data_IF_872699323131
#
_entry.id   IF_872699323131
#
_cell.length_a   1.000
_cell.length_b   1.000
_cell.length_c   1.000
_cell.angle_alpha   90.00
_cell.angle_beta   90.00
_cell.angle_gamma   90.00
#
_symmetry.space_group_name_H-M   'P 1'
#
loop_
_entity.id
_entity.type
_entity.pdbx_description
1 polymer ?
#
# COMPACT_ATOMS: atom_id res chain seq x y z
N UNK A 1 15.12 -0.98 29.16
CA UNK A 1 14.51 -2.78 28.92
C UNK A 1 15.32 -3.05 27.88
N UNK A 2 16.50 -4.01 28.09
CA UNK A 2 16.79 -4.68 27.20
C UNK A 2 16.03 -5.68 26.25
N UNK A 3 17.04 -5.22 24.77
CA UNK A 3 16.17 -5.87 24.17
C UNK A 3 16.21 -7.41 23.48
N UNK A 4 15.78 -7.98 22.75
CA UNK A 4 16.00 -9.50 22.13
C UNK A 4 17.39 -9.17 21.37
N UNK A 5 18.68 -9.28 21.18
CA UNK A 5 19.56 -8.81 21.42
C UNK A 5 19.65 -9.26 19.39
N UNK A 6 20.24 -8.47 18.74
CA UNK A 6 20.39 -9.06 17.42
C UNK A 6 21.46 -9.96 17.06
N UNK A 7 21.24 -11.34 16.74
CA UNK A 7 22.50 -12.25 16.65
C UNK A 7 22.70 -12.60 14.97
N UNK A 8 23.85 -12.86 15.13
CA UNK A 8 24.20 -13.08 13.37
C UNK A 8 23.68 -13.96 12.45
N UNK A 9 23.21 -15.26 13.02
CA UNK A 9 22.21 -16.16 12.53
C UNK A 9 21.05 -15.14 12.16
N UNK A 10 20.42 -14.24 12.48
CA UNK A 10 18.95 -13.47 12.12
C UNK A 10 19.30 -12.67 10.08
N UNK A 11 21.00 -12.74 10.32
CA UNK A 11 20.71 -12.70 8.55
C UNK A 11 20.82 -13.86 7.56
N UNK A 12 20.76 -15.21 8.58
CA UNK A 12 20.05 -16.37 7.84
C UNK A 12 18.57 -16.70 7.78
N UNK A 13 17.97 -16.58 6.77
CA UNK A 13 16.03 -16.91 6.62
C UNK A 13 16.42 -18.43 7.22
N UNK A 14 17.10 -18.99 6.96
CA UNK A 14 16.95 -20.45 7.11
C UNK A 14 17.60 -20.99 8.60
N UNK A 15 18.32 -20.26 8.99
CA UNK A 15 18.67 -20.77 10.40
C UNK A 15 17.83 -20.92 11.54
N UNK A 16 17.98 -21.97 12.61
CA UNK A 16 16.97 -22.58 13.33
C UNK A 16 16.52 -21.69 14.26
N UNK A 17 17.63 -20.12 14.47
CA UNK A 17 17.05 -18.93 15.53
C UNK A 17 16.03 -18.15 14.94
N UNK A 18 16.39 -17.60 13.13
CA UNK A 18 15.57 -16.88 12.60
C UNK A 18 14.38 -17.87 12.53
N UNK A 19 14.23 -18.59 12.28
CA UNK A 19 12.90 -19.69 11.80
C UNK A 19 12.11 -19.59 13.39
N UNK A 20 12.79 -19.82 14.77
CA UNK A 20 12.05 -20.15 15.95
C UNK A 20 11.72 -18.53 16.18
N UNK A 21 12.09 -17.57 15.73
CA UNK A 21 11.54 -15.88 16.06
C UNK A 21 10.51 -15.89 14.89
N UNK A 22 10.39 -15.95 14.07
CA UNK A 22 9.81 -15.84 13.14
C UNK A 22 8.31 -16.71 13.12
N UNK A 23 8.25 -17.82 13.48
CA UNK A 23 7.22 -18.86 14.28
C UNK A 23 6.69 -17.75 15.13
N UNK A 24 7.45 -17.65 16.36
CA UNK A 24 6.74 -16.85 17.50
C UNK A 24 5.85 -15.62 16.82
N UNK A 25 6.90 -14.98 16.06
CA UNK A 25 6.10 -13.62 16.04
C UNK A 25 4.96 -13.59 14.71
N UNK A 26 4.97 -14.47 14.06
CA UNK A 26 4.00 -14.92 13.02
C UNK A 26 2.81 -15.56 13.69
N UNK A 27 2.76 -16.40 15.08
CA UNK A 27 2.05 -16.90 15.93
C UNK A 27 1.38 -15.89 16.70
N UNK A 28 1.96 -14.83 17.15
CA UNK A 28 1.51 -14.05 18.00
C UNK A 28 0.60 -12.72 16.90
N UNK A 29 1.26 -12.42 16.13
CA UNK A 29 0.15 -11.56 14.85
C UNK A 29 -0.83 -11.95 14.39
N UNK A 30 -0.48 -13.40 14.08
CA UNK A 30 -1.58 -14.01 13.33
C UNK A 30 -2.88 -14.27 14.48
N UNK A 31 -2.97 -14.46 15.86
CA UNK A 31 -3.99 -14.51 16.76
C UNK A 31 -4.72 -13.28 16.97
N UNK A 32 -3.52 -12.29 16.81
CA UNK A 32 -4.20 -10.89 16.85
C UNK A 32 -5.05 -10.36 15.77
N UNK A 33 -4.47 -10.42 14.40
CA UNK A 33 -5.45 -10.37 13.62
C UNK A 33 -5.95 -10.80 12.96
N UNK A 34 -6.20 -12.14 13.16
CA UNK A 34 -7.36 -13.22 13.55
C UNK A 34 -8.96 -12.85 14.10
N UNK A 35 -8.17 -12.35 15.26
CA UNK A 35 -9.49 -11.74 16.29
C UNK A 35 -10.08 -10.75 15.88
N UNK A 36 -8.90 -10.22 15.39
CA UNK A 36 -9.83 -8.43 15.01
C UNK A 36 -10.44 -9.13 13.49
N UNK A 37 -10.27 -9.35 12.71
CA UNK A 37 -10.48 -9.37 11.33
C UNK A 37 -11.02 -10.38 11.16
N UNK A 38 -11.16 -11.34 11.44
CA UNK A 38 -11.65 -13.00 11.59
C UNK A 38 -11.22 -13.13 9.83
N UNK A 39 -12.65 -13.70 9.23
CA UNK A 39 -12.28 -14.25 7.47
C UNK A 39 -11.39 -13.25 6.55
N UNK A 40 -11.25 -12.15 6.48
CA UNK A 40 -10.64 -11.14 6.30
C UNK A 40 -9.04 -11.52 6.45
N UNK A 41 -8.77 -11.59 7.45
CA UNK A 41 -7.81 -12.04 7.83
C UNK A 41 -6.89 -13.64 7.06
N UNK A 42 -5.55 -13.49 6.47
CA UNK A 42 -5.34 -14.47 5.71
C UNK A 42 -4.08 -14.88 6.23
N UNK A 43 -3.03 -13.89 6.50
CA UNK A 43 -1.85 -14.73 7.47
C UNK A 43 -0.92 -12.92 7.63
N UNK A 44 0.14 -13.75 8.50
CA UNK A 44 1.11 -12.94 8.48
C UNK A 44 2.39 -13.24 7.88
N UNK A 45 3.79 -12.16 7.55
CA UNK A 45 4.75 -12.64 6.41
C UNK A 45 5.73 -11.66 7.80
N UNK A 46 7.03 -12.70 8.05
CA UNK A 46 8.26 -12.01 8.33
C UNK A 46 8.86 -12.01 6.61
N UNK A 47 9.29 -9.98 6.78
CA UNK A 47 10.13 -9.23 5.40
C UNK A 47 11.57 -9.94 5.54
N UNK A 48 11.85 -9.29 6.93
CA UNK A 48 13.46 -9.38 7.42
C UNK A 48 13.06 -9.02 8.87
N UNK A 49 14.64 -9.22 9.72
CA UNK A 49 14.88 -8.92 10.62
C UNK A 49 16.36 -7.87 10.74
N UNK A 50 16.12 -6.92 11.33
CA UNK A 50 17.54 -6.10 11.13
C UNK A 50 17.89 -5.22 12.73
N UNK A 51 19.18 -5.07 12.54
CA UNK A 51 19.61 -5.02 14.26
C UNK A 51 19.93 -3.57 14.57
N UNK A 52 19.03 -3.02 15.39
CA UNK A 52 19.11 -1.75 15.77
C UNK A 52 20.44 -0.71 15.78
N UNK A 53 20.97 0.45 15.19
CA UNK A 53 22.16 1.25 14.55
C UNK A 53 22.86 2.09 15.98
N UNK A 54 21.36 1.90 17.21
CA UNK A 54 21.50 2.75 18.27
C UNK A 54 21.38 1.75 19.62
N UNK A 55 22.67 1.92 20.14
CA UNK A 55 23.52 1.38 21.52
C UNK A 55 22.58 0.59 21.94
N UNK A 56 20.90 -0.11 21.86
CA UNK A 56 20.09 -0.75 22.21
C UNK A 56 20.26 -2.46 21.68
N UNK A 57 20.14 -3.35 22.77
CA UNK A 57 20.14 -4.90 21.96
C UNK A 57 19.35 -4.82 21.85
N UNK A 58 18.93 -4.87 20.88
CA UNK A 58 17.03 -4.88 19.82
C UNK A 58 17.30 -5.21 18.57
N UNK A 59 16.24 -5.99 18.12
CA UNK A 59 16.02 -6.48 17.29
C UNK A 59 14.58 -6.00 16.56
N UNK A 60 14.71 -5.80 15.46
CA UNK A 60 13.60 -4.94 14.71
C UNK A 60 13.53 -6.09 13.44
N UNK A 61 11.68 -6.17 13.57
CA UNK A 61 11.21 -6.68 12.63
C UNK A 61 10.21 -6.36 11.83
N UNK A 62 10.55 -6.10 10.74
CA UNK A 62 9.62 -5.65 9.60
C UNK A 62 8.59 -7.34 9.08
N UNK A 63 7.19 -6.57 9.27
CA UNK A 63 6.16 -7.75 9.37
C UNK A 63 5.26 -6.86 8.10
N UNK A 64 4.90 -7.88 7.55
CA UNK A 64 3.48 -7.98 6.43
C UNK A 64 1.82 -8.73 7.00
N UNK A 65 0.72 -7.82 7.06
CA UNK A 65 -0.32 -8.58 7.40
C UNK A 65 -1.11 -8.50 6.20
N UNK A 66 -1.12 -9.76 5.80
CA UNK A 66 -2.49 -9.99 4.37
C UNK A 66 -3.80 -10.56 4.81
N UNK A 67 -4.71 -10.04 4.11
CA UNK A 67 -5.86 -10.08 4.01
C UNK A 67 -6.15 -10.87 3.00
N UNK A 68 -7.19 -11.39 3.18
CA UNK A 68 -8.00 -12.41 1.90
C UNK A 68 -8.21 -11.79 0.59
N UNK A 69 -8.01 -12.32 -0.42
CA UNK A 69 -7.92 -12.01 -1.56
C UNK A 69 -9.60 -11.62 -1.88
N UNK A 70 -10.47 -12.02 -1.75
CA UNK A 70 -11.89 -11.62 -1.72
C UNK A 70 -12.72 -10.71 -1.03
N UNK A 71 -11.90 -10.43 -0.43
CA UNK A 71 -12.46 -8.85 0.32
C UNK A 71 -11.86 -7.61 -0.33
N UNK A 72 -13.21 -6.74 -0.85
CA UNK A 72 -13.29 -5.15 -1.28
C UNK A 72 -11.95 -4.65 -0.95
N UNK A 73 -11.51 -3.69 -1.66
CA UNK A 73 -10.80 -2.72 -1.13
C UNK A 73 -11.41 -1.78 0.08
N UNK A 74 -12.65 -1.40 -0.60
CA UNK A 74 -13.71 -0.75 0.28
C UNK A 74 -13.48 -1.55 1.72
N UNK A 75 -13.85 -2.53 1.76
CA UNK A 75 -14.03 -3.29 3.23
C UNK A 75 -12.53 -3.87 3.85
N UNK A 76 -11.44 -3.43 3.28
CA UNK A 76 -10.60 -3.59 4.19
C UNK A 76 -9.77 -2.12 5.13
N UNK A 77 -9.21 -2.83 6.13
CA UNK A 77 -8.69 -1.74 6.90
C UNK A 77 -8.13 -0.77 6.74
N UNK A 78 -7.80 0.23 7.02
CA UNK A 78 -6.68 1.15 6.82
C UNK A 78 -5.38 0.98 6.96
N UNK A 79 -4.40 1.19 6.59
CA UNK A 79 -2.62 0.97 7.01
C UNK A 79 -2.40 1.53 8.84
N UNK A 80 -3.51 2.76 8.82
CA UNK A 80 -3.03 2.83 10.36
C UNK A 80 -3.71 2.36 11.11
N UNK A 81 -4.95 1.66 11.21
CA UNK A 81 -5.97 0.97 11.57
C UNK A 81 -5.29 -0.62 12.28
N UNK A 82 -4.71 -1.24 10.94
CA UNK A 82 -3.56 -2.19 11.18
C UNK A 82 -2.69 -2.05 12.24
N UNK A 83 -2.06 -0.97 11.90
CA UNK A 83 -0.72 -0.52 12.74
C UNK A 83 -1.29 -0.63 14.14
N UNK A 84 -2.46 0.40 14.43
CA UNK A 84 -3.31 0.82 16.11
C UNK A 84 -3.16 -0.76 16.29
N UNK A 85 -3.96 -1.82 15.45
CA UNK A 85 -4.48 -2.91 16.29
C UNK A 85 -3.26 -3.48 16.82
N UNK A 86 -2.33 -3.52 15.93
CA UNK A 86 -0.92 -4.23 17.05
C UNK A 86 -0.43 -3.58 18.20
N UNK A 87 -0.50 -2.54 18.10
CA UNK A 87 -0.24 -1.68 19.35
C UNK A 87 -1.70 -1.60 20.62
N UNK A 88 -2.47 -1.83 20.25
CA UNK A 88 -4.02 -2.10 20.98
C UNK A 88 -3.55 -3.54 21.61
N UNK A 89 -3.39 -4.39 21.25
CA UNK A 89 -3.22 -5.93 21.20
C UNK A 89 -1.66 -6.01 22.25
N UNK A 90 -0.39 -5.32 21.92
CA UNK A 90 0.55 -5.45 22.64
C UNK A 90 0.13 -4.62 23.94
N UNK A 91 0.02 -3.50 24.02
CA UNK A 91 -0.36 -2.84 25.21
C UNK A 91 -1.62 -3.64 26.37
N UNK A 92 -2.24 -4.60 25.92
CA UNK A 92 -2.73 -5.13 26.42
C UNK A 92 -2.45 -6.10 27.75
N UNK A 93 -2.03 -5.17 29.11
CA UNK A 93 -1.88 -6.74 30.01
C UNK A 93 -2.17 -7.60 30.14
N UNK A 94 -3.54 -8.43 29.44
CA UNK A 94 -4.15 -9.69 29.78
C UNK A 94 -3.77 -10.59 28.86
N UNK A 95 -2.49 -10.87 27.51
CA UNK A 95 -1.84 -11.06 26.34
C UNK A 95 -1.11 -12.27 27.14
N UNK A 96 -1.40 -13.47 26.60
CA UNK A 96 -0.39 -14.19 26.96
C UNK A 96 0.62 -14.67 25.66
N UNK A 97 1.10 -13.50 24.90
CA UNK A 97 2.22 -13.46 24.02
C UNK A 97 3.82 -14.27 24.83
N UNK A 98 4.02 -15.08 23.49
CA UNK A 98 5.63 -15.45 23.79
C UNK A 98 6.40 -14.63 23.74
N UNK A 99 6.06 -13.41 22.95
CA UNK A 99 7.46 -12.53 22.21
C UNK A 99 6.64 -10.93 23.31
N UNK A 100 7.37 -10.06 23.16
CA UNK A 100 6.74 -8.92 23.77
C UNK A 100 7.49 -7.99 22.77
N UNK A 101 6.28 -7.13 22.07
CA UNK A 101 6.84 -6.08 21.37
C UNK A 101 6.44 -4.73 22.02
N UNK A 102 7.40 -4.01 21.50
CA UNK A 102 7.41 -2.53 22.36
C UNK A 102 5.88 -1.25 21.68
N UNK A 103 5.43 -0.96 21.95
CA UNK A 103 3.95 -0.28 21.07
C UNK A 103 4.63 1.23 20.60
N UNK A 104 5.72 1.61 21.31
CA UNK A 104 5.68 2.60 20.97
C UNK A 104 6.76 3.03 19.46
N UNK A 105 6.72 1.62 19.34
CA UNK A 105 7.91 1.40 18.28
C UNK A 105 7.23 0.55 16.97
N UNK A 106 6.05 0.68 16.95
CA UNK A 106 5.10 0.60 16.13
C UNK A 106 4.94 1.43 14.74
N UNK A 107 5.63 1.19 13.81
CA UNK A 107 5.60 2.16 12.83
C UNK A 107 4.77 1.44 11.21
N UNK A 108 4.03 1.91 10.93
CA UNK A 108 3.26 1.27 9.33
C UNK A 108 4.10 1.87 8.70
N UNK A 109 4.58 1.12 7.14
CA UNK A 109 5.58 1.47 6.43
C UNK A 109 4.78 1.63 4.91
N UNK A 110 3.54 0.92 5.09
CA UNK A 110 3.32 0.99 3.58
C UNK A 110 2.21 -0.26 3.38
N UNK A 111 0.72 0.38 3.00
CA UNK A 111 -0.35 -0.83 2.95
C UNK A 111 -1.15 -0.47 1.84
N UNK A 112 -2.09 -1.05 1.21
CA UNK A 112 -3.43 -0.91 0.08
C UNK A 112 -4.31 0.33 0.42
N UNK A 113 -4.41 0.39 1.20
CA UNK A 113 -5.41 1.71 2.19
C UNK A 113 -4.79 2.75 2.43
N UNK A 114 -4.71 4.27 2.12
CA UNK A 114 -3.75 4.95 2.61
C UNK A 114 -4.42 5.41 3.99
N UNK A 115 -3.89 5.79 4.63
CA UNK A 115 -4.27 6.56 5.98
C UNK A 115 -4.83 7.96 5.88
N UNK A 116 -6.31 8.05 6.44
CA UNK A 116 -6.76 8.75 6.39
C UNK A 116 -6.79 9.68 7.94
N UNK A 117 -5.91 10.60 7.80
CA UNK A 117 -6.15 11.50 9.29
C UNK A 117 -7.31 11.97 9.32
N UNK A 118 -8.53 11.67 9.85
CA UNK A 118 -9.38 11.80 10.76
C UNK A 118 -8.63 12.40 12.08
N UNK A 119 -9.33 13.63 11.84
CA UNK A 119 -8.01 14.74 12.82
C UNK A 119 -9.38 14.45 13.96
N UNK A 120 -9.17 13.82 15.62
CA UNK A 120 -10.13 13.87 16.61
C UNK A 120 -10.52 15.43 16.49
N UNK A 121 -11.40 15.54 16.23
CA UNK A 121 -12.01 16.72 17.13
C UNK A 121 -13.36 16.53 18.01
N UNK A 122 -12.00 16.60 19.33
CA UNK A 122 -12.81 17.15 20.58
C UNK A 122 -12.56 18.21 21.05
N UNK A 123 -13.40 19.31 20.84
CA UNK A 123 -13.41 20.55 21.63
C UNK A 123 -14.57 20.75 22.44
N UNK A 124 -14.60 20.85 23.92
CA UNK A 124 -15.39 21.56 24.60
C UNK A 124 -15.57 22.95 24.27
N UNK A 125 -16.67 23.61 24.05
CA UNK A 125 -16.94 24.96 23.79
C UNK A 125 -16.63 25.67 25.14
N UNK A 126 -15.10 26.51 24.76
CA UNK A 126 -14.81 27.77 25.12
C UNK A 126 -15.48 29.11 24.07
N UNK A 127 -16.49 29.68 25.14
CA UNK A 127 -16.50 30.62 23.64
C UNK A 127 -15.50 31.67 24.62
N UNK A 128 -14.44 32.28 23.38
CA UNK A 128 -13.98 33.50 23.01
C UNK A 128 -13.99 34.54 21.65
N UNK A 129 -14.02 35.55 22.24
CA UNK A 129 -14.64 36.62 21.08
C UNK A 129 -14.26 36.64 19.68
N UNK A 130 -14.34 36.86 18.95
CA UNK A 130 -13.92 37.01 17.71
C UNK A 130 -12.56 37.66 17.55
N UNK A 131 -11.47 37.59 16.98
CA UNK A 131 -10.67 38.63 16.40
C UNK A 131 -10.35 38.52 15.20
N UNK A 132 -10.41 39.49 14.06
CA UNK A 132 -10.23 39.18 12.97
C UNK A 132 -9.05 39.15 12.93
N UNK A 133 -8.21 37.84 11.97
CA UNK A 133 -6.79 38.15 11.45
C UNK A 133 -7.03 37.50 9.95
N UNK A 134 -6.69 38.41 9.19
CA UNK A 134 -6.86 38.67 7.87
C UNK A 134 -6.11 37.19 7.46
N UNK A 135 -6.36 36.43 6.06
CA UNK A 135 -5.53 35.50 5.64
C UNK A 135 -4.22 35.74 5.30
N UNK A 136 -2.67 34.98 5.58
CA UNK A 136 -1.99 35.19 4.72
C UNK A 136 -1.69 34.52 3.54
N UNK A 137 -2.25 34.77 2.71
CA UNK A 137 -1.97 34.14 0.86
C UNK A 137 -0.29 33.24 1.15
N UNK A 138 -0.57 32.02 1.62
CA UNK A 138 0.91 31.46 1.50
C UNK A 138 1.06 31.47 -0.40
N UNK A 139 2.53 31.72 -0.35
CA UNK A 139 2.73 31.42 -1.92
C UNK A 139 2.59 29.79 -2.19
N UNK A 140 2.00 29.58 -4.09
CA UNK A 140 1.85 28.47 -3.97
C UNK A 140 3.24 27.69 -4.15
N UNK A 141 3.76 27.10 -2.98
CA UNK A 141 4.94 25.42 -3.29
C UNK A 141 4.77 24.76 -4.54
N UNK A 142 5.58 25.11 -5.38
CA UNK A 142 5.46 24.48 -6.78
C UNK A 142 6.04 22.90 -6.38
N UNK A 143 5.15 22.02 -6.41
CA UNK A 143 5.64 20.84 -5.98
C UNK A 143 6.03 19.79 -7.34
N UNK A 144 7.24 19.53 -7.33
CA UNK A 144 7.51 18.48 -8.32
C UNK A 144 7.18 17.30 -8.76
N UNK A 145 7.11 16.60 -9.97
CA UNK A 145 6.33 15.77 -10.28
C UNK A 145 6.87 14.46 -10.98
N UNK A 146 5.96 13.27 -10.48
CA UNK A 146 7.08 12.20 -11.27
C UNK A 146 5.96 11.42 -12.04
N UNK A 147 6.48 10.61 -12.53
CA UNK A 147 5.87 10.27 -14.15
C UNK A 147 5.72 9.11 -14.07
N UNK A 148 4.90 8.26 -14.06
CA UNK A 148 4.82 6.83 -14.12
C UNK A 148 4.64 6.42 -15.89
N UNK A 149 4.70 5.47 -16.41
CA UNK A 149 4.34 5.07 -17.77
C UNK A 149 3.73 3.84 -17.51
N UNK A 150 2.55 4.26 -18.20
CA UNK A 150 1.73 2.50 -17.97
C UNK A 150 1.00 2.12 -19.02
N UNK A 151 1.08 0.45 -19.33
CA UNK A 151 0.22 -0.19 -20.68
C UNK A 151 -0.30 -1.07 -20.05
N UNK A 152 -1.75 -1.82 -21.09
CA UNK A 152 -2.00 -2.38 -20.66
C UNK A 152 -3.35 -2.61 -22.06
N UNK A 153 -3.45 -3.67 -22.29
CA UNK A 153 -3.96 -4.18 -23.16
C UNK A 153 -5.61 -4.17 -23.35
N UNK A 154 -6.42 -4.27 -24.52
CA UNK A 154 -8.05 -4.06 -24.48
C UNK A 154 -8.37 -5.11 -25.78
N UNK A 155 -8.78 -6.21 -25.84
CA UNK A 155 -9.01 -7.33 -26.80
C UNK A 155 -10.30 -6.97 -27.24
N UNK A 156 -11.23 -6.42 -26.40
CA UNK A 156 -12.65 -6.38 -27.54
C UNK A 156 -12.41 -5.48 -28.30
N UNK A 157 -11.72 -4.46 -28.58
CA UNK A 157 -11.57 -3.57 -30.12
C UNK A 157 -10.07 -4.15 -30.95
N UNK A 158 -10.60 -4.14 -32.29
CA UNK A 158 -9.27 -4.37 -33.32
C UNK A 158 -8.54 -3.11 -33.50
N UNK A 159 -6.94 -3.33 -33.83
CA UNK A 159 -6.44 -2.46 -33.85
C UNK A 159 -6.48 -1.67 -35.33
N UNK A 160 -6.60 -0.36 -35.26
CA UNK A 160 -6.40 0.10 -36.78
C UNK A 160 -5.27 1.23 -37.36
N UNK A 161 -5.07 1.38 -38.16
CA UNK A 161 -3.79 2.87 -38.93
C UNK A 161 -3.92 3.78 -38.13
N UNK A 162 -5.44 4.04 -38.11
CA UNK A 162 -5.74 5.46 -37.79
C UNK A 162 -5.26 5.28 -36.25
N UNK A 163 -5.02 4.17 -35.44
CA UNK A 163 -4.86 4.68 -34.11
C UNK A 163 -3.09 4.76 -33.97
N UNK A 164 -2.57 5.12 -35.09
CA UNK A 164 -1.06 5.06 -34.94
C UNK A 164 -1.02 6.78 -35.10
N UNK A 165 -1.91 7.44 -35.55
CA UNK A 165 -2.18 8.93 -35.91
C UNK A 165 -2.88 9.65 -34.76
N UNK A 166 -2.39 10.47 -34.11
CA UNK A 166 -3.01 11.33 -33.24
C UNK A 166 -3.67 12.48 -33.30
N UNK A 167 -3.61 12.86 -34.50
CA UNK A 167 -4.99 13.70 -35.18
C UNK A 167 -5.94 13.17 -35.75
N UNK A 168 -6.38 11.85 -36.19
CA UNK A 168 -7.32 10.91 -36.17
C UNK A 168 -8.71 10.91 -35.10
N UNK A 169 -9.80 10.57 -35.67
CA UNK A 169 -10.55 10.60 -35.07
C UNK A 169 -11.16 9.20 -34.29
N UNK A 170 -10.39 8.17 -34.38
CA UNK A 170 -10.22 6.88 -33.74
C UNK A 170 -9.05 7.07 -32.61
N UNK A 171 -8.11 8.26 -33.29
CA UNK A 171 -7.21 7.79 -31.75
C UNK A 171 -7.67 8.61 -30.58
N UNK A 172 -8.41 9.85 -30.86
CA UNK A 172 -8.71 11.26 -30.25
C UNK A 172 -9.74 10.58 -29.40
N UNK A 173 -10.87 9.66 -29.85
CA UNK A 173 -11.95 9.10 -29.77
C UNK A 173 -11.44 8.44 -28.45
N UNK A 174 -10.98 7.07 -28.53
CA UNK A 174 -9.99 6.39 -27.79
C UNK A 174 -9.09 7.30 -26.16
N UNK A 175 -8.28 7.80 -26.72
CA UNK A 175 -7.84 8.89 -25.65
C UNK A 175 -8.76 9.33 -25.15
N UNK A 176 -9.52 10.06 -25.79
CA UNK A 176 -10.77 10.90 -24.86
C UNK A 176 -11.61 9.57 -23.85
N UNK A 177 -11.99 8.92 -24.24
CA UNK A 177 -12.91 7.52 -23.80
C UNK A 177 -12.06 6.88 -22.29
N UNK A 178 -10.65 6.58 -22.85
CA UNK A 178 -9.33 6.23 -21.69
C UNK A 178 -9.01 7.20 -20.58
N UNK A 179 -9.47 8.67 -20.46
CA UNK A 179 -8.50 9.69 -20.13
C UNK A 179 -10.09 10.05 -19.33
N UNK A 180 -11.67 9.98 -19.57
CA UNK A 180 -12.38 10.11 -18.85
C UNK A 180 -13.04 9.37 -18.11
N UNK A 181 -12.82 7.58 -18.31
CA UNK A 181 -12.73 7.01 -17.51
C UNK A 181 -11.80 6.62 -16.07
N UNK A 182 -10.77 6.73 -16.44
CA UNK A 182 -9.30 6.32 -15.84
C UNK A 182 -9.40 7.32 -14.79
N UNK A 183 -9.27 8.62 -15.16
CA UNK A 183 -8.76 9.61 -14.56
C UNK A 183 -9.62 9.97 -12.83
N UNK A 184 -11.05 9.81 -12.90
CA UNK A 184 -11.69 9.66 -11.87
C UNK A 184 -11.31 8.60 -10.59
N UNK A 185 -10.68 6.81 -11.72
CA UNK A 185 -10.92 5.96 -11.12
C UNK A 185 -9.57 6.37 -10.00
N UNK A 186 -8.02 6.74 -11.28
CA UNK A 186 -6.75 7.53 -10.29
C UNK A 186 -6.61 8.74 -9.27
N UNK A 187 -7.97 9.29 -9.60
CA UNK A 187 -7.98 10.55 -8.45
C UNK A 187 -9.10 9.85 -7.10
N UNK A 188 -9.55 9.31 -7.09
CA UNK A 188 -10.33 8.44 -6.29
C UNK A 188 -9.42 7.77 -5.56
N UNK A 189 -8.76 7.30 -5.90
CA UNK A 189 -7.48 5.63 -5.51
C UNK A 189 -6.22 6.88 -4.84
N UNK A 190 -5.88 8.18 -5.48
CA UNK A 190 -4.78 8.55 -5.11
C UNK A 190 -4.74 10.22 -5.29
N UNK A 191 -5.98 10.52 -4.24
CA UNK A 191 -6.44 11.68 -4.19
C UNK A 191 -5.19 13.00 -3.83
N UNK A 192 -4.12 12.61 -2.89
CA UNK A 192 -3.28 13.35 -2.46
C UNK A 192 -2.52 13.74 -3.68
N UNK A 193 -1.69 12.64 -4.57
CA UNK A 193 -0.62 12.63 -5.30
C UNK A 193 -1.36 12.69 -6.93
N UNK A 194 -2.42 12.21 -7.08
CA UNK A 194 -2.67 12.05 -8.79
C UNK A 194 -2.87 13.78 -8.93
N UNK A 195 -2.18 14.15 -10.32
CA UNK A 195 -2.05 15.27 -10.90
C UNK A 195 -2.66 15.04 -12.57
N UNK A 196 -2.38 14.39 -13.29
CA UNK A 196 -2.31 14.13 -14.53
C UNK A 196 -2.52 12.66 -14.92
N UNK A 197 -3.42 12.08 -16.04
CA UNK A 197 -2.89 11.05 -16.73
C UNK A 197 -3.28 11.61 -18.59
N UNK A 198 -2.35 11.27 -19.06
CA UNK A 198 -2.24 11.63 -20.17
C UNK A 198 -2.24 10.00 -21.16
N UNK A 199 -2.90 10.23 -22.69
CA UNK A 199 -2.28 8.86 -23.40
C UNK A 199 -1.40 9.55 -24.32
N UNK A 200 -0.22 8.59 -24.11
CA UNK A 200 0.76 8.40 -24.82
C UNK A 200 0.81 7.78 -26.25
N UNK A 201 0.67 6.84 -26.48
CA UNK A 201 0.32 5.85 -27.95
C UNK A 201 -0.80 4.66 -28.20
N UNK A 202 -1.19 4.21 -29.16
CA UNK A 202 -1.46 2.89 -29.07
C UNK A 202 -0.72 2.51 -29.98
N UNK A 203 -0.62 0.90 -29.97
CA UNK A 203 -0.13 -0.34 -30.78
C UNK A 203 -0.36 -1.83 -31.27
N UNK A 204 0.04 -2.23 -32.24
CA UNK A 204 -0.86 -3.25 -32.62
C UNK A 204 -0.41 -4.73 -31.40
N UNK A 205 -1.86 -5.51 -31.05
CA UNK A 205 -1.87 -6.59 -30.76
C UNK A 205 -2.97 -6.49 -29.57
N UNK A 206 -4.27 -6.77 -30.39
CA UNK A 206 -5.38 -6.11 -29.65
C UNK A 206 -5.83 -4.72 -28.57
N UNK A 207 -5.11 -4.16 -29.27
CA UNK A 207 -4.55 -2.54 -28.77
C UNK A 207 -4.09 -2.16 -27.47
N UNK A 208 -2.95 -2.44 -27.48
CA UNK A 208 -2.13 -1.59 -26.04
C UNK A 208 -2.26 -0.30 -26.59
N UNK A 209 -2.47 -0.12 -25.24
CA UNK A 209 -2.68 1.27 -24.95
C UNK A 209 -1.44 1.88 -23.65
N UNK A 210 -1.09 3.35 -24.04
CA UNK A 210 0.27 3.34 -23.76
C UNK A 210 0.38 5.09 -22.75
N UNK A 211 -0.23 4.98 -21.83
CA UNK A 211 -0.81 6.51 -20.81
C UNK A 211 0.98 6.54 -19.98
N UNK A 212 0.85 8.62 -19.41
CA UNK A 212 1.40 8.47 -18.40
C UNK A 212 1.34 9.38 -17.41
N UNK A 213 0.76 8.60 -16.17
CA UNK A 213 0.25 8.93 -15.21
C UNK A 213 1.53 10.01 -14.40
N UNK A 214 0.92 11.10 -14.17
CA UNK A 214 1.88 12.09 -13.15
C UNK A 214 0.91 12.40 -11.67
N UNK A 215 2.39 11.97 -10.42
CA UNK A 215 1.94 12.49 -8.99
C UNK A 215 2.87 13.58 -8.53
N UNK A 216 2.02 14.10 -7.51
CA UNK A 216 3.30 14.81 -6.53
C UNK A 216 4.65 13.77 -6.11
N UNK A 217 5.66 14.22 -6.36
CA UNK A 217 6.56 13.88 -5.86
C UNK A 217 6.99 13.13 -4.38
N UNK A 218 6.48 13.80 -3.67
CA UNK A 218 6.89 13.52 -2.04
C UNK A 218 5.58 11.85 -1.83
N UNK A 219 5.36 11.92 -2.71
CA UNK A 219 3.48 10.69 -2.50
C UNK A 219 3.19 9.87 -3.56
N UNK A 220 4.30 9.72 -4.63
CA UNK A 220 4.13 8.94 -5.67
C UNK A 220 3.66 7.74 -5.32
N UNK A 221 2.39 7.10 -6.12
CA UNK A 221 2.72 5.52 -5.80
C UNK A 221 3.46 4.64 -6.10
N UNK A 222 3.69 3.68 -6.07
CA UNK A 222 4.82 2.35 -6.38
C UNK A 222 4.26 1.46 -7.69
N UNK A 223 4.80 0.91 -8.50
CA UNK A 223 3.91 0.23 -9.42
C UNK A 223 3.32 -0.72 -9.67
N UNK A 224 3.43 -1.27 -8.11
CA UNK A 224 2.07 -2.53 -8.13
C UNK A 224 0.70 -1.17 -7.96
N UNK A 225 0.59 0.12 -6.98
CA UNK A 225 -0.19 0.45 -6.35
C UNK A 225 -1.39 1.29 -7.49
N UNK A 226 -0.45 1.17 -8.84
CA UNK A 226 -0.45 1.65 -10.18
C UNK A 226 -1.59 0.89 -11.05
N UNK A 227 -0.47 -0.25 -10.70
CA UNK A 227 -1.19 -1.64 -11.49
C UNK A 227 -2.55 -2.16 -10.95
N UNK A 228 -2.64 -2.07 -9.86
CA UNK A 228 -3.96 -2.37 -8.73
C UNK A 228 -4.91 -1.61 -9.46
N UNK A 229 -4.98 -0.44 -9.41
CA UNK A 229 -5.88 0.95 -9.91
C UNK A 229 -6.69 0.83 -11.60
N UNK A 230 -5.46 0.05 -12.28
CA UNK A 230 -6.22 -0.29 -13.41
C UNK A 230 -6.82 -1.83 -13.46
N UNK A 231 -6.33 -2.86 -12.44
CA UNK A 231 -7.59 -3.74 -12.37
C UNK A 231 -8.36 -3.29 -11.68
N UNK A 232 -8.61 -2.68 -10.76
CA UNK A 232 -9.68 -2.17 -10.38
C UNK A 232 -10.83 -1.51 -11.44
N UNK A 233 -10.18 -0.89 -12.29
CA UNK A 233 -10.91 -0.11 -13.48
C UNK A 233 -11.35 -1.01 -14.18
N UNK A 234 -11.14 -2.31 -14.41
CA UNK A 234 -11.51 -3.54 -15.50
C UNK A 234 -12.86 -3.86 -15.35
N UNK A 235 -13.44 -3.52 -13.95
CA UNK A 235 -14.42 -4.38 -13.73
C UNK A 235 -15.74 -2.84 -14.25
N UNK A 236 -15.35 -1.70 -14.12
CA UNK A 236 -16.16 -0.80 -14.37
C UNK A 236 -15.98 0.32 -15.37
N UNK A 237 -15.12 -0.18 -16.21
CA UNK A 237 -14.96 0.67 -17.56
C UNK A 237 -16.04 0.01 -18.88
N UNK A 238 -15.96 0.82 -20.13
CA UNK A 238 -17.13 0.85 -20.98
C UNK A 238 -16.82 1.60 -21.87
N UNK A 239 -16.86 0.23 -23.32
CA UNK A 239 -15.69 1.10 -24.45
C UNK A 239 -14.35 0.48 -25.16
N UNK A 240 -13.92 0.02 -23.89
CA UNK A 240 -12.87 -0.98 -24.02
C UNK A 240 -12.47 -1.73 -22.75
N UNK A 241 -12.14 -2.89 -22.37
CA UNK A 241 -11.43 -3.58 -21.67
C UNK A 241 -9.44 -3.26 -21.05
N UNK A 242 -9.56 -4.02 -19.91
CA UNK A 242 -8.30 -3.67 -19.66
C UNK A 242 -8.10 -5.40 -19.32
N UNK A 243 -7.09 -5.87 -19.99
CA UNK A 243 -6.64 -7.57 -19.45
C UNK A 243 -5.69 -7.40 -18.52
N UNK A 244 -5.79 -7.58 -17.73
CA UNK A 244 -5.32 -7.35 -16.37
C UNK A 244 -3.89 -7.88 -16.24
N UNK A 245 -3.82 -9.05 -16.50
CA UNK A 245 -2.44 -9.58 -17.08
C UNK A 245 -1.70 -8.65 -18.20
N UNK A 246 -1.93 -7.85 -18.39
CA UNK A 246 -1.14 -7.45 -19.70
C UNK A 246 -0.56 -6.09 -19.03
N UNK A 247 -0.63 -5.65 -17.85
CA UNK A 247 -0.75 -4.41 -16.88
C UNK A 247 1.01 -4.64 -16.92
N UNK A 248 1.37 -3.12 -17.47
CA UNK A 248 2.89 -3.20 -17.18
C UNK A 248 3.04 -1.65 -16.54
N UNK A 249 4.05 -1.42 -15.63
CA UNK A 249 4.29 -0.23 -15.20
C UNK A 249 5.79 0.16 -15.29
N UNK A 250 6.16 1.19 -16.07
CA UNK A 250 7.93 1.50 -16.27
C UNK A 250 8.59 0.27 -17.04
N UNK A 251 7.46 -0.15 -17.74
CA UNK A 251 8.33 -1.63 -18.20
C UNK A 251 8.59 -2.77 -17.39
N UNK A 252 7.85 -2.58 -16.26
CA UNK A 252 7.56 -4.11 -15.38
C UNK A 252 6.64 -4.08 -15.15
N UNK A 253 6.61 -6.30 -16.30
CA UNK A 253 5.11 -6.77 -16.81
C UNK A 253 4.84 -7.06 -15.07
N UNK A 254 2.96 -7.39 -15.30
CA UNK A 254 2.52 -7.38 -13.97
C UNK A 254 2.59 -9.31 -14.14
N UNK A 255 3.39 -10.16 -15.34
CA UNK A 255 3.16 -11.26 -15.48
C UNK A 255 4.08 -12.48 -14.09
N UNK A 256 4.60 -11.00 -13.83
CA UNK A 256 5.33 -11.53 -11.62
C UNK A 256 4.34 -11.48 -10.65
N UNK A 257 3.26 -10.48 -10.78
CA UNK A 257 1.81 -10.67 -10.26
C UNK A 257 0.93 -11.51 -9.93
N UNK A 258 1.14 -13.07 -10.88
CA UNK A 258 0.12 -13.90 -11.65
C UNK A 258 -0.24 -15.26 -10.37
N UNK A 259 0.60 -14.46 -9.04
CA UNK A 259 0.66 -15.31 -7.70
C UNK A 259 0.03 -14.18 -6.40
N UNK A 260 -0.48 -13.19 -6.70
CA UNK A 260 -0.49 -11.88 -5.85
C UNK A 260 -1.81 -11.03 -6.03
N UNK A 261 -2.76 -11.59 -6.52
CA UNK A 261 -3.47 -10.86 -7.37
C UNK A 261 -4.61 -10.29 -5.67
N UNK A 262 -4.25 -10.54 -4.90
CA UNK A 262 -4.86 -10.38 -3.60
C UNK A 262 -3.93 -10.07 -2.53
N UNK A 263 -2.50 -9.74 -2.89
CA UNK A 263 -1.38 -9.62 -0.89
C UNK A 263 -1.97 -8.12 -0.83
N UNK A 264 -2.94 -7.96 -0.06
CA UNK A 264 -3.10 -6.89 0.79
C UNK A 264 -1.94 -6.86 1.74
N UNK A 265 -0.54 -6.44 1.72
CA UNK A 265 0.07 -6.22 2.34
C UNK A 265 0.18 -4.99 3.58
N UNK A 266 -0.21 -4.90 4.78
CA UNK A 266 0.24 -3.68 5.90
C UNK A 266 1.30 -4.32 6.04
N UNK A 267 2.23 -3.37 5.58
CA UNK A 267 3.82 -3.72 6.52
C UNK A 267 3.99 -2.26 8.18
N UNK A 268 4.04 -3.61 8.94
CA UNK A 268 4.60 -2.60 10.67
C UNK A 268 6.09 -3.28 11.06
N UNK A 269 6.70 -2.11 11.41
CA UNK A 269 8.07 -2.19 12.13
C UNK A 269 7.84 -2.30 13.67
N UNK A 270 8.32 -3.21 13.80
CA UNK A 270 8.36 -3.73 15.41
C UNK A 270 9.50 -3.86 16.10
N UNK A 271 9.84 -3.03 17.35
CA UNK A 271 10.69 -3.45 17.88
C UNK A 271 10.47 -4.66 19.07
N UNK A 272 11.64 -5.70 19.13
CA UNK A 272 11.11 -6.78 20.22
C UNK A 272 12.00 -6.90 21.32
N UNK A 273 11.37 -6.98 22.61
CA UNK A 273 12.18 -7.02 23.51
C UNK A 273 11.77 -8.48 24.48
N UNK A 274 12.69 -8.59 25.70
CA UNK A 274 13.25 -9.89 25.72
C UNK A 274 12.56 -10.09 27.09
N UNK A 275 11.87 -11.26 27.30
CA UNK A 275 11.24 -11.76 28.41
C UNK A 275 12.03 -13.06 29.15
N UNK A 276 12.48 -13.23 30.40
CA UNK A 276 13.56 -14.12 30.67
C UNK A 276 12.14 -15.10 30.84
N UNK A 277 11.97 -16.02 29.62
CA UNK A 277 11.44 -17.49 30.04
C UNK A 277 11.84 -18.27 30.66
N UNK A 278 12.09 -17.81 32.11
CA UNK A 278 12.20 -19.08 33.19
C UNK A 278 11.31 -19.98 33.13
N UNK A 279 11.62 -21.21 32.58
CA UNK A 279 10.62 -22.73 32.86
C UNK A 279 11.84 -23.65 33.60
N UNK A 280 11.78 -23.70 35.08
CA UNK A 280 12.34 -24.67 35.81
C UNK A 280 12.29 -26.20 34.98
#
# INVERSE_FOLDING_TARGET
MEGEPFIDAYNDNTSPEYKELETRLLSTCSKIYKAKYGNRFSQCKLKKLRALAVRETGTEAEMGVVFNSTTPLADLPQNNEVGQTLVEAVNNTNSTFDVSISPDSVKVESGPVPTTTTAPTTAKPKTAAPITARPATAAPTTIALITKRVTFRSVLDTFTNDLLNPSSAAYKGRATMINTQLTPVFQKIFPLSFKSLDVVSFSNGSIINVIDVSFGSTSAPNSTQIANALINAASTVVGFDIEGSSIGVNGISSSGVRQEISLVTASCLCLLSWILSNQQ
#
